data_IF_064602750281
#
_entry.id   IF_064602750281
#
_cell.length_a   1.000
_cell.length_b   1.000
_cell.length_c   1.000
_cell.angle_alpha   90.00
_cell.angle_beta   90.00
_cell.angle_gamma   90.00
#
_symmetry.space_group_name_H-M   'P 1'
#
loop_
_entity.id
_entity.type
_entity.pdbx_description
1 polymer ?
#
# COMPACT_ATOMS: atom_id res chain seq x y z
N UNK A 1 5.34 -36.77 -16.00
CA UNK A 1 4.99 -35.70 -15.00
C UNK A 1 6.05 -35.98 -13.46
N UNK A 2 6.72 -34.95 -13.70
CA UNK A 2 7.61 -34.69 -12.41
C UNK A 2 7.16 -33.99 -11.00
N UNK A 3 6.67 -34.38 -9.91
CA UNK A 3 5.54 -33.90 -8.47
C UNK A 3 6.72 -33.33 -8.11
N UNK A 4 7.10 -31.52 -8.02
CA UNK A 4 7.57 -31.16 -7.13
C UNK A 4 7.76 -31.17 -5.62
N UNK A 5 8.57 -30.68 -4.82
CA UNK A 5 8.31 -30.82 -3.49
C UNK A 5 7.69 -29.95 -2.92
N UNK A 6 7.60 -28.46 -3.20
CA UNK A 6 6.15 -27.86 -3.33
C UNK A 6 5.19 -28.59 -3.15
N UNK A 7 4.71 -28.97 -4.68
CA UNK A 7 3.37 -29.90 -4.60
C UNK A 7 3.03 -30.80 -3.46
N UNK A 8 4.42 -31.34 -3.55
CA UNK A 8 4.06 -32.46 -1.94
C UNK A 8 3.91 -32.34 -0.77
N UNK A 9 4.37 -30.83 -0.43
CA UNK A 9 4.13 -30.03 0.70
C UNK A 9 2.47 -29.80 1.02
N UNK A 10 2.47 -29.32 0.13
CA UNK A 10 1.12 -28.26 -0.51
C UNK A 10 -0.01 -29.55 -0.29
N UNK A 11 -0.01 -30.55 -1.10
CA UNK A 11 -0.47 -31.74 -1.07
C UNK A 11 -0.73 -32.41 0.34
N UNK A 12 0.35 -32.60 1.28
CA UNK A 12 0.52 -32.84 2.71
C UNK A 12 -0.72 -31.74 3.46
N UNK A 13 -0.30 -30.99 3.57
CA UNK A 13 -0.86 -29.67 4.09
C UNK A 13 -2.42 -29.83 4.02
N UNK A 14 -2.92 -29.97 2.72
CA UNK A 14 -4.61 -29.85 2.22
C UNK A 14 -4.51 -28.89 1.15
N UNK A 15 -3.69 -28.08 1.12
CA UNK A 15 -3.62 -26.59 -0.08
C UNK A 15 -3.94 -26.68 -1.35
N UNK A 16 -3.45 -27.94 -1.73
CA UNK A 16 -3.43 -27.95 -3.14
C UNK A 16 -4.84 -28.39 -4.25
N UNK A 17 -5.33 -27.68 -5.21
CA UNK A 17 -6.19 -27.42 -6.32
C UNK A 17 -6.98 -29.07 -6.55
N UNK A 18 -8.48 -29.18 -6.39
CA UNK A 18 -8.79 -30.49 -6.88
C UNK A 18 -8.36 -31.08 -7.97
N UNK A 19 -8.20 -30.26 -9.43
CA UNK A 19 -7.24 -30.86 -10.69
C UNK A 19 -5.59 -31.51 -10.16
N UNK A 20 -5.09 -30.39 -9.20
CA UNK A 20 -3.73 -31.13 -8.96
C UNK A 20 -3.59 -32.41 -8.31
N UNK A 21 -4.90 -32.66 -7.24
CA UNK A 21 -4.58 -33.15 -6.39
C UNK A 21 -4.53 -34.50 -6.69
N UNK A 22 -5.54 -34.90 -7.75
CA UNK A 22 -5.50 -36.23 -8.49
C UNK A 22 -4.29 -36.01 -9.30
N UNK A 23 -3.78 -35.68 -9.96
CA UNK A 23 -2.21 -35.80 -10.54
C UNK A 23 -1.21 -36.47 -9.32
N UNK A 24 -1.45 -35.77 -7.97
CA UNK A 24 -0.16 -36.30 -7.00
C UNK A 24 -0.77 -37.39 -6.49
N UNK A 25 -2.03 -37.92 -6.53
CA UNK A 25 -2.32 -39.33 -5.88
C UNK A 25 -2.14 -40.16 -7.04
N UNK A 26 -2.60 -40.20 -8.35
CA UNK A 26 -1.64 -40.81 -9.11
C UNK A 26 -0.18 -41.01 -9.41
N UNK A 27 0.65 -39.84 -8.74
CA UNK A 27 2.31 -40.38 -8.73
C UNK A 27 2.42 -40.90 -7.76
N UNK A 28 1.14 -40.74 -6.54
CA UNK A 28 1.80 -41.56 -5.51
C UNK A 28 1.67 -42.91 -5.22
N UNK A 29 0.43 -43.19 -5.93
CA UNK A 29 0.08 -44.84 -6.31
C UNK A 29 1.31 -45.30 -7.48
N UNK A 30 1.94 -44.74 -7.69
CA UNK A 30 3.01 -45.43 -8.53
C UNK A 30 4.12 -44.99 -7.95
N UNK A 31 4.97 -44.34 -6.97
CA UNK A 31 5.74 -44.37 -6.50
C UNK A 31 5.73 -44.05 -5.19
N UNK A 32 6.14 -45.42 -4.59
CA UNK A 32 5.91 -45.16 -2.79
C UNK A 32 6.94 -44.18 -1.83
N UNK A 33 8.25 -43.88 -2.68
CA UNK A 33 8.68 -42.83 -2.13
C UNK A 33 8.40 -41.54 -2.24
N UNK A 34 7.41 -40.95 -2.56
CA UNK A 34 6.22 -40.36 -2.23
C UNK A 34 5.44 -40.26 -1.81
N UNK A 35 4.66 -41.62 -1.41
CA UNK A 35 4.25 -41.82 -0.24
C UNK A 35 5.02 -41.62 0.91
N UNK A 36 6.08 -41.82 1.18
CA UNK A 36 6.92 -41.89 2.82
C UNK A 36 7.18 -39.79 2.60
N UNK A 37 7.66 -39.23 1.59
CA UNK A 37 7.89 -38.00 1.87
C UNK A 37 6.69 -37.35 2.33
N UNK A 38 5.32 -37.93 1.81
CA UNK A 38 3.97 -37.10 2.28
C UNK A 38 3.72 -37.34 3.66
N UNK A 39 3.99 -38.47 4.05
CA UNK A 39 4.55 -39.40 5.91
C UNK A 39 4.84 -38.41 6.43
N UNK A 40 6.26 -38.13 6.33
CA UNK A 40 7.35 -37.38 6.78
C UNK A 40 6.73 -35.84 7.41
N UNK A 41 6.06 -35.53 6.35
CA UNK A 41 5.73 -33.92 6.16
C UNK A 41 4.00 -34.35 7.45
N UNK A 42 3.38 -34.84 6.97
CA UNK A 42 1.99 -34.99 7.98
C UNK A 42 2.74 -35.36 9.29
N UNK A 43 3.65 -36.13 9.72
CA UNK A 43 4.11 -36.44 10.90
C UNK A 43 4.90 -35.23 11.26
N UNK A 44 5.67 -34.61 10.73
CA UNK A 44 6.57 -32.88 11.17
C UNK A 44 5.29 -31.90 11.47
N UNK A 45 4.00 -31.90 11.02
CA UNK A 45 2.60 -30.88 11.12
C UNK A 45 1.93 -31.47 12.27
N UNK A 46 2.02 -32.88 12.73
CA UNK A 46 1.41 -33.46 13.40
C UNK A 46 2.38 -33.16 15.03
N UNK A 47 3.92 -33.38 14.87
CA UNK A 47 4.98 -32.86 16.10
C UNK A 47 4.68 -31.57 16.26
N UNK A 48 4.22 -30.77 15.44
CA UNK A 48 4.47 -29.20 15.43
C UNK A 48 3.26 -28.86 16.38
N UNK A 49 2.12 -29.28 15.70
CA UNK A 49 0.50 -28.48 16.09
C UNK A 49 0.64 -29.58 17.30
N UNK A 50 1.31 -30.58 17.90
CA UNK A 50 1.41 -31.24 19.43
C UNK A 50 2.06 -30.09 20.38
N UNK A 51 3.64 -29.63 20.09
CA UNK A 51 4.57 -28.72 20.43
C UNK A 51 3.45 -27.43 20.68
N UNK A 52 3.06 -26.64 19.28
CA UNK A 52 2.18 -25.55 19.79
C UNK A 52 0.48 -25.26 19.99
N UNK A 53 0.19 -26.75 21.42
CA UNK A 53 -1.19 -27.12 21.05
C UNK A 53 -1.64 -26.19 22.32
N UNK A 54 -0.57 -26.53 23.25
CA UNK A 54 -0.43 -24.96 24.74
C UNK A 54 -1.08 -23.52 24.59
N UNK A 55 -0.51 -22.98 23.32
CA UNK A 55 -0.66 -21.94 23.01
C UNK A 55 -2.03 -21.89 22.23
N UNK A 56 -2.72 -22.12 22.04
CA UNK A 56 -4.41 -21.98 21.63
C UNK A 56 -5.23 -22.13 22.46
N UNK A 57 -4.35 -22.73 23.86
CA UNK A 57 -5.84 -22.62 24.97
C UNK A 57 -5.10 -21.04 25.93
N UNK A 58 -4.12 -20.59 25.55
CA UNK A 58 -3.82 -19.58 26.32
C UNK A 58 -4.65 -18.35 25.79
N UNK A 59 -5.29 -17.62 27.57
CA UNK A 59 -5.92 -16.49 27.05
C UNK A 59 -5.04 -15.64 26.72
N UNK A 60 -5.42 -14.76 25.28
CA UNK A 60 -5.30 -12.90 24.90
C UNK A 60 -4.64 -12.53 26.08
N UNK A 61 -3.82 -11.52 26.27
CA UNK A 61 -3.11 -10.39 26.50
C UNK A 61 -4.31 -9.97 27.17
N UNK A 62 -4.62 -9.44 28.94
CA UNK A 62 -5.70 -8.73 29.03
C UNK A 62 -5.84 -7.47 28.76
N UNK A 63 -4.87 -6.62 28.13
CA UNK A 63 -4.67 -5.41 27.52
C UNK A 63 -5.76 -5.35 26.27
N UNK A 64 -6.20 -6.70 25.49
CA UNK A 64 -6.90 -6.86 24.25
C UNK A 64 -8.00 -7.15 25.47
N UNK A 65 -8.56 -8.07 26.23
CA UNK A 65 -9.80 -8.09 26.41
C UNK A 65 -10.46 -6.85 26.75
N UNK A 66 -9.18 -6.16 27.69
CA UNK A 66 -10.09 -4.59 28.48
C UNK A 66 -10.33 -3.66 27.19
N UNK A 67 -9.58 -3.88 26.10
CA UNK A 67 -9.50 -2.81 25.14
C UNK A 67 -11.18 -3.26 24.47
N UNK A 68 -11.25 -4.81 24.21
CA UNK A 68 -12.68 -5.10 23.53
C UNK A 68 -14.04 -4.83 24.65
N UNK A 69 -13.65 -4.84 26.31
CA UNK A 69 -14.61 -4.90 27.17
C UNK A 69 -14.99 -3.05 27.12
N UNK A 70 -14.25 -2.35 27.01
CA UNK A 70 -13.93 -0.87 27.09
C UNK A 70 -15.15 -0.02 25.72
N UNK A 71 -14.44 -0.89 24.74
CA UNK A 71 -15.42 -0.27 23.54
C UNK A 71 -16.67 -1.22 23.00
N UNK A 72 -17.93 -0.60 22.59
CA UNK A 72 -18.83 -1.27 22.60
C UNK A 72 -18.88 -1.94 21.13
N UNK A 73 -19.64 -3.26 21.01
CA UNK A 73 -19.39 -3.48 19.36
C UNK A 73 -19.84 -3.30 18.72
N UNK A 74 -18.83 -2.00 17.45
CA UNK A 74 -19.73 -1.19 16.73
C UNK A 74 -18.85 -2.10 15.46
N UNK A 75 -19.71 -2.47 14.65
CA UNK A 75 -19.84 -2.92 13.23
C UNK A 75 -19.88 -1.84 12.12
N UNK A 76 -18.40 -1.50 11.98
CA UNK A 76 -18.18 0.27 11.19
C UNK A 76 -18.24 -0.70 9.64
N UNK A 77 -18.51 0.15 8.51
CA UNK A 77 -19.10 -0.60 7.08
C UNK A 77 -17.41 0.61 6.60
N UNK A 78 -16.40 -0.39 6.43
CA UNK A 78 -14.94 0.45 5.58
C UNK A 78 -15.62 0.89 4.42
N UNK A 79 -16.06 0.29 3.98
CA UNK A 79 -16.87 0.90 2.63
C UNK A 79 -17.35 2.33 2.43
N UNK A 80 -18.42 2.11 3.36
CA UNK A 80 -19.12 3.36 4.06
C UNK A 80 -18.26 5.16 4.19
N UNK A 81 -17.02 4.53 4.83
CA UNK A 81 -16.15 5.42 5.13
C UNK A 81 -15.04 5.59 3.99
N UNK A 82 -14.20 4.69 2.75
CA UNK A 82 -13.55 5.28 1.92
C UNK A 82 -14.73 6.04 0.96
N UNK A 83 -16.48 6.00 0.55
CA UNK A 83 -17.06 6.73 0.37
C UNK A 83 -17.06 8.33 0.80
N UNK A 84 -17.26 8.12 2.42
CA UNK A 84 -16.97 9.44 2.62
C UNK A 84 -16.29 10.31 3.03
N UNK A 85 -14.84 9.55 2.44
CA UNK A 85 -13.43 10.12 2.12
C UNK A 85 -13.21 10.19 0.52
N UNK A 86 -13.59 9.80 0.06
CA UNK A 86 -13.97 10.06 -1.25
C UNK A 86 -14.59 11.77 -1.97
N UNK A 87 -15.66 11.32 -0.99
CA UNK A 87 -16.98 12.97 -1.63
C UNK A 87 -15.83 13.67 -0.81
N UNK A 88 -15.28 13.79 0.38
CA UNK A 88 -14.83 14.83 1.56
C UNK A 88 -13.29 15.32 1.03
N UNK A 89 -12.63 14.92 -0.20
CA UNK A 89 -11.48 14.78 -1.05
C UNK A 89 -12.14 15.44 -2.24
N UNK A 90 -14.10 14.81 -2.95
CA UNK A 90 -14.48 15.83 -4.27
C UNK A 90 -14.90 17.11 -4.00
N UNK A 91 -15.07 17.54 -2.15
CA UNK A 91 -15.43 18.41 -1.79
C UNK A 91 -14.78 19.46 -1.15
N UNK A 92 -13.35 19.10 -0.95
CA UNK A 92 -11.87 19.94 -1.21
C UNK A 92 -12.01 19.90 -2.54
N UNK A 93 -12.45 20.12 -3.40
CA UNK A 93 -12.20 20.76 -4.65
C UNK A 93 -11.77 22.25 -4.55
N UNK A 94 -10.65 22.47 -4.80
CA UNK A 94 -10.12 24.03 -4.74
C UNK A 94 -11.39 25.12 -5.37
N UNK A 95 -11.60 25.95 -4.47
CA UNK A 95 -12.42 26.63 -5.10
C UNK A 95 -12.09 27.67 -6.08
N UNK A 96 -13.13 28.20 -6.59
CA UNK A 96 -12.49 29.85 -7.67
C UNK A 96 -11.91 30.64 -7.16
N UNK A 97 -12.31 30.91 -5.77
CA UNK A 97 -11.59 32.18 -5.05
C UNK A 97 -9.97 32.25 -5.05
N UNK A 98 -9.93 30.64 -4.38
CA UNK A 98 -8.32 30.31 -4.07
C UNK A 98 -7.41 30.08 -5.60
N UNK A 99 -8.56 29.41 -6.30
CA UNK A 99 -7.60 29.73 -7.50
C UNK A 99 -7.19 30.99 -8.33
N UNK A 100 -7.88 32.06 -7.97
CA UNK A 100 -8.43 33.55 -7.74
C UNK A 100 -6.96 34.40 -7.00
N UNK A 101 -7.00 33.82 -6.00
CA UNK A 101 -5.55 34.10 -4.97
C UNK A 101 -4.51 33.64 -5.41
N UNK A 102 -4.07 32.46 -6.06
CA UNK A 102 -3.13 32.25 -6.72
C UNK A 102 -2.54 32.43 -7.79
N UNK A 103 -3.35 32.90 -8.39
CA UNK A 103 -3.36 33.67 -9.59
C UNK A 103 -2.77 35.15 -9.87
N UNK A 104 -3.31 35.97 -8.26
CA UNK A 104 -3.27 37.06 -7.82
C UNK A 104 -1.76 37.02 -7.40
N UNK A 105 -1.24 35.95 -6.92
CA UNK A 105 0.06 36.05 -6.06
C UNK A 105 1.17 36.06 -7.22
N UNK A 106 0.75 35.18 -7.97
CA UNK A 106 1.60 35.14 -9.44
C UNK A 106 1.66 36.62 -9.66
N UNK A 107 0.79 37.50 -10.18
CA UNK A 107 0.77 38.43 -10.28
C UNK A 107 1.55 39.63 -10.33
N UNK A 108 0.89 39.32 -8.68
CA UNK A 108 1.74 40.63 -7.56
C UNK A 108 3.11 40.42 -7.37
N UNK A 109 3.71 38.76 -7.79
CA UNK A 109 5.31 38.62 -7.82
C UNK A 109 5.71 39.59 -9.13
N UNK A 110 5.11 39.11 -10.11
CA UNK A 110 5.58 39.77 -12.02
C UNK A 110 5.79 41.50 -11.77
N UNK A 111 4.43 41.69 -10.65
CA UNK A 111 4.50 42.83 -10.66
C UNK A 111 5.60 43.79 -9.94
N UNK A 112 5.92 43.33 -8.49
CA UNK A 112 6.80 43.67 -8.16
C UNK A 112 7.94 43.30 -8.58
N UNK A 113 8.71 42.43 -9.17
CA UNK A 113 10.21 42.09 -9.90
C UNK A 113 9.78 42.94 -11.20
N UNK A 114 8.72 43.56 -11.66
CA UNK A 114 9.58 44.21 -12.60
C UNK A 114 9.62 45.41 -12.37
N UNK A 115 9.21 45.97 -11.70
CA UNK A 115 9.13 46.87 -10.76
C UNK A 115 10.56 47.76 -10.09
N UNK A 116 11.11 46.03 -9.48
CA UNK A 116 12.23 45.77 -8.77
C UNK A 116 13.57 46.35 -9.81
N UNK A 117 13.10 45.65 -11.24
CA UNK A 117 14.05 45.69 -12.15
C UNK A 117 13.81 46.65 -13.20
N UNK A 118 13.14 47.43 -13.42
CA UNK A 118 12.60 49.10 -13.48
C UNK A 118 14.10 49.50 -12.91
N UNK A 119 15.10 50.27 -14.23
CA UNK A 119 16.34 50.59 -14.13
C UNK A 119 17.58 49.88 -13.68
N UNK A 120 17.24 48.79 -13.90
CA UNK A 120 18.64 47.84 -13.68
C UNK A 120 18.79 46.98 -14.75
N UNK A 121 18.08 47.17 -15.76
CA UNK A 121 18.23 46.58 -17.17
C UNK A 121 19.35 47.01 -18.22
N UNK A 122 20.48 45.66 -18.82
CA UNK A 122 21.08 46.37 -19.51
C UNK A 122 20.56 47.31 -20.77
N UNK A 123 19.62 47.87 -21.04
CA UNK A 123 18.71 48.66 -21.43
C UNK A 123 18.23 49.95 -20.85
N UNK A 124 18.86 52.07 -21.37
CA UNK A 124 18.58 52.76 -21.18
C UNK A 124 17.99 53.22 -21.95
N UNK A 125 17.16 54.42 -22.07
CA UNK A 125 16.88 55.31 -22.72
C UNK A 125 17.09 56.76 -22.27
N UNK A 126 18.48 57.49 -22.90
CA UNK A 126 19.45 58.73 -23.03
C UNK A 126 19.05 59.41 -24.32
N UNK A 127 18.59 60.91 -23.63
CA UNK A 127 18.15 61.89 -24.54
C UNK A 127 17.50 61.18 -26.26
N UNK A 128 16.16 59.89 -25.98
CA UNK A 128 15.19 59.92 -26.50
C UNK A 128 15.93 58.41 -27.87
N UNK A 129 17.25 58.12 -27.44
CA UNK A 129 17.87 56.76 -27.83
C UNK A 129 18.07 56.06 -26.63
N UNK A 130 17.77 54.59 -27.50
CA UNK A 130 18.04 53.39 -26.36
C UNK A 130 19.46 52.93 -26.67
N UNK A 131 20.23 52.62 -25.45
CA UNK A 131 21.49 52.47 -25.11
C UNK A 131 21.43 51.46 -24.27
N UNK A 132 23.05 50.89 -24.31
CA UNK A 132 23.01 49.70 -24.05
C UNK A 132 23.79 49.89 -22.48
N UNK A 133 23.61 49.54 -21.22
CA UNK A 133 24.36 50.06 -19.85
C UNK A 133 24.81 48.62 -19.40
N UNK A 134 25.62 47.92 -20.07
CA UNK A 134 26.35 46.78 -19.12
C UNK A 134 27.86 47.14 -18.47
N UNK A 135 28.25 47.05 -17.32
CA UNK A 135 29.52 47.00 -17.12
C UNK A 135 30.26 46.08 -18.06
N UNK A 136 31.44 46.38 -18.12
CA UNK A 136 32.57 45.15 -19.10
C UNK A 136 33.49 44.44 -18.12
#
# INVERSE_FOLDING_TARGET
MTISDEQLMAYADGELPEEERAAVEAAIANDPALAEQVHAHRALRAQLAEAFSGTLVEPPPARFTELLASTPPSVISLDAHRESREQERARRRWSWPEWGALAASVVAGVAAGSMWLQGRGPIGSEGGALVARGEL
#
